data_IF_339770070822
#
_entry.id   IF_339770070822
#
_cell.length_a   1.000
_cell.length_b   1.000
_cell.length_c   1.000
_cell.angle_alpha   90.00
_cell.angle_beta   90.00
_cell.angle_gamma   90.00
#
_symmetry.space_group_name_H-M   'P 1'
#
loop_
_entity.id
_entity.type
_entity.pdbx_description
1 polymer ?
#
# COMPACT_ATOMS: atom_id res chain seq x y z
N UNK A 1 -36.51 7.85 -3.25
CA UNK A 1 -35.11 7.04 -3.74
C UNK A 1 -33.94 7.99 -3.68
N UNK A 2 -33.36 7.81 -2.49
CA UNK A 2 -31.78 7.57 -2.35
C UNK A 2 -30.76 7.49 -2.95
N UNK A 3 -30.72 6.86 -3.89
CA UNK A 3 -29.30 6.76 -4.51
C UNK A 3 -27.82 6.97 -3.79
N UNK A 4 -27.82 5.80 -3.03
CA UNK A 4 -26.25 5.81 -1.93
C UNK A 4 -25.26 5.94 -3.12
N UNK A 5 -24.67 7.11 -2.95
CA UNK A 5 -23.58 6.84 -4.23
C UNK A 5 -22.34 5.88 -3.66
N UNK A 6 -22.33 5.01 -4.08
CA UNK A 6 -21.43 3.74 -4.02
C UNK A 6 -20.17 3.76 -3.38
N UNK A 7 -20.35 4.27 -1.58
CA UNK A 7 -18.86 4.42 -0.83
C UNK A 7 -18.08 3.84 -1.45
N UNK A 8 -16.52 4.66 -2.10
CA UNK A 8 -15.65 4.08 -2.86
C UNK A 8 -14.79 3.54 -1.60
N UNK A 9 -15.38 1.55 -1.30
CA UNK A 9 -14.94 0.76 -0.42
C UNK A 9 -13.20 1.09 -0.40
N UNK A 10 -13.03 2.36 0.37
CA UNK A 10 -11.51 2.06 0.85
C UNK A 10 -11.29 1.45 1.43
N UNK A 11 -10.54 0.24 0.75
CA UNK A 11 -10.26 -0.95 1.68
C UNK A 11 -8.92 -0.81 2.31
N UNK A 12 -9.40 -1.20 3.78
CA UNK A 12 -8.98 -0.04 4.53
C UNK A 12 -7.06 -0.95 4.62
N UNK A 13 -6.44 0.34 4.59
CA UNK A 13 -5.11 -0.11 4.17
C UNK A 13 -4.92 -0.93 5.06
N UNK A 14 -4.37 -2.47 4.71
CA UNK A 14 -3.80 -3.72 4.92
C UNK A 14 -2.40 -3.16 5.97
N UNK A 15 -1.83 -2.23 5.95
CA UNK A 15 -0.61 -1.40 6.04
C UNK A 15 -0.71 -0.33 6.36
N UNK A 16 -0.29 0.56 7.30
CA UNK A 16 -0.24 1.66 7.92
C UNK A 16 0.80 2.41 7.24
N UNK A 17 0.62 3.95 7.38
CA UNK A 17 1.40 5.18 7.63
C UNK A 17 3.27 4.28 8.20
N UNK A 18 4.09 4.39 7.88
CA UNK A 18 5.31 3.95 8.38
C UNK A 18 5.36 2.77 8.86
N UNK A 19 4.95 1.87 8.20
CA UNK A 19 4.96 0.05 8.41
C UNK A 19 5.96 0.13 8.08
N UNK A 20 6.86 -1.29 8.22
CA UNK A 20 8.06 -1.55 7.55
C UNK A 20 7.03 -2.90 7.06
N UNK A 21 7.55 -3.42 5.64
CA UNK A 21 6.76 -4.13 4.78
C UNK A 21 8.09 -4.64 3.65
N UNK A 22 8.10 -6.43 3.90
CA UNK A 22 9.21 -6.82 2.67
C UNK A 22 8.81 -7.13 1.03
N UNK A 23 8.97 -6.81 0.23
CA UNK A 23 8.43 -7.03 -0.99
C UNK A 23 9.70 -7.96 -1.97
N UNK A 24 9.31 -9.33 -2.55
CA UNK A 24 9.92 -10.17 -2.61
C UNK A 24 10.83 -9.73 -4.13
N UNK A 25 11.15 -8.65 -4.88
CA UNK A 25 12.02 -8.00 -5.53
C UNK A 25 12.61 -6.52 -5.44
N UNK A 26 12.16 -6.00 -4.55
CA UNK A 26 12.89 -4.95 -3.73
C UNK A 26 13.47 -4.93 -2.46
N UNK A 27 13.50 -6.35 -1.59
CA UNK A 27 13.41 -6.10 -0.14
C UNK A 27 12.42 -5.20 0.75
N UNK A 28 12.98 -4.97 1.73
CA UNK A 28 12.73 -4.11 2.89
C UNK A 28 12.18 -2.59 2.17
N UNK A 29 10.89 -2.04 2.69
CA UNK A 29 10.80 -0.99 2.28
C UNK A 29 9.74 -0.54 3.54
N UNK A 30 9.53 1.11 3.98
CA UNK A 30 8.90 1.44 4.44
C UNK A 30 7.59 2.29 3.89
N UNK A 31 6.24 2.36 3.94
CA UNK A 31 5.40 2.71 3.58
C UNK A 31 5.39 4.30 3.74
N UNK A 32 4.95 5.14 3.04
CA UNK A 32 5.58 6.59 3.02
C UNK A 32 3.73 7.47 2.70
N UNK A 33 3.07 6.71 1.77
CA UNK A 33 1.62 7.24 1.59
C UNK A 33 0.83 5.99 0.91
N UNK A 34 -0.28 7.04 0.60
CA UNK A 34 -1.30 5.78 -0.10
C UNK A 34 -1.81 6.67 -1.57
N UNK A 35 -2.24 5.62 -2.02
CA UNK A 35 -2.64 6.08 -3.73
C UNK A 35 -3.97 5.38 -3.36
N UNK A 36 -4.94 5.95 -4.88
CA UNK A 36 -6.32 5.61 -5.16
C UNK A 36 -6.33 3.55 -5.08
N UNK A 37 -5.70 3.05 -5.18
CA UNK A 37 -5.21 1.45 -5.60
C UNK A 37 -3.91 0.68 -5.04
N UNK A 38 -3.55 1.79 -3.37
CA UNK A 38 -2.44 0.82 -3.14
C UNK A 38 -1.46 1.99 -2.19
N UNK A 39 -0.57 1.67 -2.14
CA UNK A 39 0.92 1.85 -1.37
C UNK A 39 1.52 2.42 -2.36
N UNK A 40 2.32 3.63 -1.38
CA UNK A 40 3.81 4.03 -2.36
C UNK A 40 4.86 3.60 -1.03
N UNK A 41 5.71 2.55 -1.05
CA UNK A 41 6.82 2.76 0.01
C UNK A 41 7.88 3.10 -0.92
N UNK A 42 8.61 3.14 0.50
CA UNK A 42 10.40 3.61 -0.27
C UNK A 42 11.04 2.60 0.39
N UNK A 43 12.30 2.45 -0.16
CA UNK A 43 12.53 1.15 -0.37
C UNK A 43 14.13 1.12 0.07
N UNK A 44 15.13 0.50 0.76
CA UNK A 44 16.73 0.71 1.29
C UNK A 44 16.81 0.82 0.14
N UNK A 45 17.56 1.84 -0.92
CA UNK A 45 17.84 2.39 -1.69
C UNK A 45 17.58 3.82 -2.54
N UNK A 46 16.43 4.28 -2.04
CA UNK A 46 16.04 5.82 -2.41
C UNK A 46 14.63 5.90 -2.86
N UNK A 47 14.86 4.93 -4.15
CA UNK A 47 13.92 5.03 -4.36
C UNK A 47 11.88 4.13 -4.42
N UNK A 48 11.11 4.69 -4.52
CA UNK A 48 9.93 4.87 -4.08
C UNK A 48 9.03 4.27 -5.16
N UNK A 49 8.27 2.85 -4.77
CA UNK A 49 7.19 2.48 -5.71
C UNK A 49 5.84 2.25 -5.22
N UNK A 50 4.89 2.18 -6.27
CA UNK A 50 3.68 1.89 -6.31
C UNK A 50 3.44 0.86 -6.16
N UNK A 51 2.52 -0.02 -4.75
CA UNK A 51 2.53 -1.22 -4.75
C UNK A 51 1.41 -1.31 -4.91
N UNK A 52 0.19 -2.57 -5.49
CA UNK A 52 -1.45 -2.32 -5.65
C UNK A 52 -1.44 -3.07 -4.05
N UNK A 53 -2.62 -2.79 -3.33
CA UNK A 53 -3.09 -2.98 -2.27
C UNK A 53 -3.53 -4.48 -2.17
N UNK A 54 -4.22 -4.84 -3.31
CA UNK A 54 -4.18 -6.76 -3.96
C UNK A 54 -2.90 -7.63 -4.21
N UNK A 55 -1.89 -6.65 -4.14
CA UNK A 55 -0.57 -7.51 -4.05
C UNK A 55 -0.20 -8.26 -2.66
N UNK A 56 -0.72 -9.54 -2.69
CA UNK A 56 -0.43 -10.48 -1.97
C UNK A 56 1.44 -11.07 -1.59
N UNK A 57 2.12 -10.32 -2.33
CA UNK A 57 3.53 -11.04 -2.21
C UNK A 57 4.12 -9.80 -1.05
N UNK A 58 3.04 -8.54 -0.68
CA UNK A 58 4.25 -7.89 0.87
C UNK A 58 3.87 -8.69 1.75
N UNK A 59 4.86 -8.47 2.38
CA UNK A 59 4.46 -9.12 3.62
C UNK A 59 5.24 -7.87 5.22
N UNK A 60 4.65 -8.18 6.26
CA UNK A 60 5.24 -7.21 7.37
C UNK A 60 6.54 -7.77 7.44
N UNK A 61 7.31 -7.08 8.16
CA UNK A 61 8.83 -7.43 8.94
C UNK A 61 8.45 -7.54 10.37
#
# INVERSE_FOLDING_TARGET
MNEQQPESVSAVPTYGMGSLVDHPSFGTGRITGYTSNGYVIAFKGGESKQVSASFQGLKPV
#
